data_IF_104960555675
#
_entry.id   IF_104960555675
#
_cell.length_a   1.000
_cell.length_b   1.000
_cell.length_c   1.000
_cell.angle_alpha   90.00
_cell.angle_beta   90.00
_cell.angle_gamma   90.00
#
_symmetry.space_group_name_H-M   'P 1'
#
loop_
_entity.id
_entity.type
_entity.pdbx_description
1 polymer ?
#
# COMPACT_ATOMS: atom_id res chain seq x y z
N UNK A 1 -12.47 8.84 -2.33
CA UNK A 1 -11.91 8.13 -1.18
C UNK A 1 -13.04 6.78 -1.12
N UNK A 2 -12.20 5.33 -0.96
CA UNK A 2 -12.73 4.23 -1.20
C UNK A 2 -12.77 2.87 0.37
N UNK A 3 -12.87 2.39 0.98
CA UNK A 3 -12.49 1.64 1.64
C UNK A 3 -13.18 0.12 1.70
N UNK A 4 -11.95 -0.74 1.40
CA UNK A 4 -12.73 -2.16 1.36
C UNK A 4 -12.10 -3.09 2.91
N UNK A 5 -12.76 -4.52 3.01
CA UNK A 5 -12.45 -5.20 4.21
C UNK A 5 -12.09 -6.58 3.36
N UNK A 6 -11.22 -7.57 4.40
CA UNK A 6 -11.14 -8.78 4.11
C UNK A 6 -10.59 -9.59 5.24
N UNK A 7 -10.66 -10.66 5.54
CA UNK A 7 -10.01 -11.30 6.74
C UNK A 7 -8.81 -11.53 6.22
N UNK A 8 -8.21 -11.40 4.62
CA UNK A 8 -6.55 -11.56 4.55
C UNK A 8 -6.46 -10.08 3.59
N UNK A 9 -5.25 -9.60 4.22
CA UNK A 9 -4.77 -8.24 3.74
C UNK A 9 -4.74 -8.73 2.13
N UNK A 10 -4.25 -9.24 1.84
CA UNK A 10 -3.99 -9.49 0.08
C UNK A 10 -4.98 -9.14 -0.42
N UNK A 11 -6.37 -9.52 -0.05
CA UNK A 11 -7.57 -9.46 -0.65
C UNK A 11 -8.32 -8.10 -0.47
N UNK A 12 -7.91 -7.70 0.68
CA UNK A 12 -8.65 -6.35 1.25
C UNK A 12 -8.16 -5.21 0.01
N UNK A 13 -6.80 -5.57 -0.35
CA UNK A 13 -5.88 -4.86 -1.47
C UNK A 13 -5.92 -5.01 -3.06
N UNK A 14 -6.36 -6.62 -2.77
CA UNK A 14 -7.12 -6.72 -4.80
C UNK A 14 -8.25 -6.11 -4.93
N UNK A 15 -9.30 -6.28 -3.85
CA UNK A 15 -11.05 -5.45 -3.97
C UNK A 15 -10.32 -3.82 -4.26
N UNK A 16 -9.45 -3.27 -3.88
CA UNK A 16 -9.36 -1.58 -3.34
C UNK A 16 -8.97 -1.70 -4.90
N UNK A 17 -7.52 -2.25 -5.33
CA UNK A 17 -6.90 -1.88 -6.21
C UNK A 17 -8.22 -2.40 -7.78
N UNK A 18 -9.08 -3.12 -7.54
CA UNK A 18 -9.95 -3.82 -8.44
C UNK A 18 -10.79 -2.68 -8.81
N UNK A 19 -11.04 -2.09 -7.85
CA UNK A 19 -12.09 -0.86 -7.51
C UNK A 19 -11.86 0.52 -8.18
N UNK A 20 -10.18 0.72 -7.79
CA UNK A 20 -9.62 1.50 -8.92
C UNK A 20 -9.46 1.58 -10.40
N UNK A 21 -8.95 0.42 -10.65
CA UNK A 21 -8.66 0.28 -12.45
C UNK A 21 -10.38 0.04 -12.26
N UNK A 22 -11.35 -0.36 -12.24
CA UNK A 22 -12.65 -0.29 -12.59
C UNK A 22 -13.20 0.85 -12.94
N UNK A 23 -12.94 1.79 -11.88
CA UNK A 23 -13.29 3.42 -11.86
C UNK A 23 -12.47 3.90 -12.79
N UNK A 24 -11.71 3.83 -13.61
CA UNK A 24 -10.62 4.70 -13.49
C UNK A 24 -9.65 5.82 -12.39
N UNK A 25 -9.76 5.71 -11.45
CA UNK A 25 -9.27 7.04 -10.10
C UNK A 25 -7.93 6.81 -10.93
N UNK A 26 -7.52 8.85 -11.03
CA UNK A 26 -5.85 8.70 -11.16
C UNK A 26 -5.39 8.45 -9.56
N UNK A 27 -4.58 7.74 -9.59
CA UNK A 27 -3.95 7.07 -8.42
C UNK A 27 -2.78 8.32 -8.03
N UNK A 28 -2.25 8.77 -9.13
CA UNK A 28 -1.74 10.06 -8.81
C UNK A 28 -2.21 11.11 -7.41
N UNK A 29 -3.32 11.53 -7.21
CA UNK A 29 -4.21 11.88 -6.25
C UNK A 29 -4.77 11.18 -5.24
N UNK A 30 -3.74 10.75 -4.32
CA UNK A 30 -4.19 9.94 -3.25
C UNK A 30 -3.10 8.56 -2.73
N UNK A 31 -3.28 8.06 -1.51
CA UNK A 31 -2.29 7.41 -1.31
C UNK A 31 -3.41 5.57 -0.73
N UNK A 32 -2.76 4.72 -0.49
CA UNK A 32 -3.24 3.71 0.21
C UNK A 32 -2.84 3.61 1.09
N UNK A 33 -4.09 2.93 2.41
CA UNK A 33 -3.65 2.99 3.64
C UNK A 33 -3.97 1.57 4.24
N UNK A 34 -3.32 0.35 4.75
CA UNK A 34 -3.30 -0.96 5.54
C UNK A 34 -3.66 -0.80 6.60
N UNK A 35 -4.21 -1.55 7.19
CA UNK A 35 -3.99 -2.01 9.19
C UNK A 35 -3.07 -3.41 9.32
N UNK A 36 -2.70 -3.67 8.06
CA UNK A 36 -2.04 -5.03 8.29
C UNK A 36 -0.06 -4.13 8.12
N UNK A 37 0.85 -5.67 8.30
CA UNK A 37 1.84 -5.12 7.82
C UNK A 37 2.38 -5.61 6.48
N UNK A 38 3.68 -4.55 5.82
CA UNK A 38 3.35 -4.46 4.20
C UNK A 38 4.51 -5.92 4.07
N UNK A 39 4.00 -6.92 3.17
CA UNK A 39 4.76 -7.62 2.47
C UNK A 39 5.28 -7.16 1.03
N UNK A 40 5.99 -7.75 0.63
CA UNK A 40 6.67 -7.92 -0.63
C UNK A 40 5.40 -7.40 -1.56
N UNK A 41 4.53 -8.96 -1.65
CA UNK A 41 3.15 -9.20 -2.61
C UNK A 41 2.67 -7.64 -2.76
N UNK A 42 2.10 -7.12 -1.23
CA UNK A 42 1.66 -5.86 -1.37
C UNK A 42 2.50 -4.45 -2.05
N UNK A 43 3.49 -4.69 -1.94
CA UNK A 43 4.35 -4.07 -2.78
C UNK A 43 4.23 -3.56 -4.01
N UNK A 44 4.44 -4.85 -4.44
CA UNK A 44 4.32 -5.70 -5.86
C UNK A 44 2.74 -5.00 -6.57
N UNK A 45 1.46 -5.25 -5.75
CA UNK A 45 0.61 -5.12 -6.49
C UNK A 45 0.16 -3.69 -6.44
N UNK A 46 0.97 -2.66 -5.53
CA UNK A 46 0.53 -1.38 -5.51
C UNK A 46 1.47 -0.66 -6.82
N UNK A 47 2.43 -0.98 -6.78
CA UNK A 47 3.46 -0.58 -7.81
C UNK A 47 2.94 -1.25 -9.14
N UNK A 48 2.50 -2.39 -9.53
CA UNK A 48 1.96 -2.53 -10.76
C UNK A 48 0.32 -1.84 -11.05
N UNK A 49 0.14 -0.93 -10.54
CA UNK A 49 -0.98 0.41 -10.93
C UNK A 49 0.02 1.70 -10.38
N UNK A 50 1.17 1.60 -10.28
CA UNK A 50 1.80 3.06 -10.39
C UNK A 50 1.57 3.63 -8.42
N UNK A 51 1.01 3.26 -7.87
CA UNK A 51 0.37 4.05 -6.42
C UNK A 51 1.69 4.44 -5.90
N UNK A 52 1.27 5.58 -5.80
CA UNK A 52 2.99 6.39 -5.42
C UNK A 52 2.94 6.08 -3.81
N UNK A 53 1.87 5.42 -2.73
CA UNK A 53 2.84 5.68 -1.53
C UNK A 53 1.61 4.73 -0.84
N UNK A 54 2.12 3.82 -0.72
CA UNK A 54 1.46 2.64 0.64
C UNK A 54 2.13 3.09 2.34
N UNK A 55 1.01 3.14 2.96
CA UNK A 55 1.51 3.97 4.39
C UNK A 55 0.27 2.40 5.44
N UNK A 56 1.21 1.64 6.08
CA UNK A 56 0.87 0.35 6.77
C UNK A 56 0.69 0.85 8.53
N UNK A 57 0.01 0.36 9.20
CA UNK A 57 -0.14 0.09 10.49
C UNK A 57 0.66 -0.17 11.63
N UNK A 58 1.59 -1.72 10.50
CA UNK A 58 2.04 -2.48 11.32
C UNK A 58 3.76 -2.26 10.22
N UNK A 59 4.89 -3.07 10.64
CA UNK A 59 6.17 -3.11 10.29
C UNK A 59 6.00 -4.00 8.60
N UNK A 60 6.67 -3.42 8.27
CA UNK A 60 7.33 -4.05 6.82
C UNK A 60 8.25 -4.93 7.14
N UNK A 61 8.69 -5.64 6.02
CA UNK A 61 9.52 -6.95 5.99
C UNK A 61 10.74 -5.96 5.31
N UNK A 62 11.76 -6.79 5.66
CA UNK A 62 13.06 -6.03 4.51
C UNK A 62 12.66 -6.34 3.10
N UNK A 63 12.55 -7.75 2.76
CA UNK A 63 11.71 -7.78 1.09
C UNK A 63 10.58 -6.66 0.47
N UNK A 64 10.25 -6.44 1.57
CA UNK A 64 9.04 -5.31 1.05
C UNK A 64 9.53 -3.71 0.91
N UNK A 65 10.33 -3.18 1.87
CA UNK A 65 11.49 -2.44 1.66
C UNK A 65 12.46 -2.27 0.47
N UNK A 66 12.84 -3.34 -0.09
CA UNK A 66 13.67 -3.28 -1.00
C UNK A 66 12.81 -3.35 -2.10
N UNK A 67 11.73 -4.68 -2.65
CA UNK A 67 10.60 -3.93 -3.20
C UNK A 67 10.40 -2.55 -3.71
N UNK A 68 9.65 -2.20 -2.40
CA UNK A 68 9.67 -0.54 -2.42
C UNK A 68 10.38 0.77 -3.28
N UNK A 69 11.81 0.28 -2.61
CA UNK A 69 13.03 1.53 -3.21
C UNK A 69 12.99 0.64 -4.92
N UNK A 70 13.01 -0.49 -5.43
CA UNK A 70 13.33 -1.13 -6.91
C UNK A 70 11.81 -0.40 -7.22
N UNK A 71 10.67 -0.15 -6.91
CA UNK A 71 9.80 0.05 -7.74
C UNK A 71 9.39 1.88 -7.33
N UNK A 72 10.46 2.60 -6.88
CA UNK A 72 9.98 3.63 -6.72
C UNK A 72 8.56 4.23 -5.37
N UNK A 73 8.13 3.62 -4.91
CA UNK A 73 7.18 3.03 -4.11
C UNK A 73 7.53 4.10 -2.69
N UNK A 74 6.67 4.98 -2.51
CA UNK A 74 7.16 4.99 -1.24
C UNK A 74 6.23 4.42 0.08
N UNK A 75 7.22 3.92 1.00
CA UNK A 75 6.56 2.74 2.25
C UNK A 75 6.89 3.60 3.07
N UNK A 76 5.89 3.88 3.89
CA UNK A 76 5.21 4.23 5.29
C UNK A 76 4.91 2.98 6.38
N UNK A 77 5.74 3.28 7.32
CA UNK A 77 4.66 2.17 8.28
C UNK A 77 4.55 2.23 9.79
N UNK A 78 4.56 1.52 10.74
CA UNK A 78 3.90 2.29 12.22
C UNK A 78 3.15 3.41 11.82
N UNK A 79 1.98 3.89 10.94
CA UNK A 79 1.76 5.11 10.66
C UNK A 79 0.64 4.56 12.25
N UNK A 80 0.42 5.10 13.22
CA UNK A 80 -0.38 5.89 14.33
C UNK A 80 -0.27 6.90 14.61
N UNK A 81 -1.57 7.60 15.41
CA UNK A 81 -2.13 8.99 15.67
C UNK A 81 -1.25 9.85 14.45
N UNK A 82 -0.36 10.54 15.62
CA UNK A 82 0.83 11.71 14.59
C UNK A 82 2.42 11.34 14.14
N UNK A 83 2.02 9.93 14.40
CA UNK A 83 3.37 9.56 13.87
C UNK A 83 3.82 8.50 12.43
N UNK A 84 4.62 8.28 12.16
CA UNK A 84 5.18 7.03 10.77
C UNK A 84 6.47 6.66 10.86
N UNK A 85 7.21 6.00 10.39
CA UNK A 85 8.60 5.87 9.94
C UNK A 85 8.20 5.34 8.32
N UNK A 86 8.94 6.47 7.67
CA UNK A 86 9.30 6.65 6.01
C UNK A 86 10.66 5.78 6.10
N UNK A 87 10.61 4.49 5.26
CA UNK A 87 11.20 3.44 4.89
C UNK A 87 12.22 3.59 3.15
N UNK A 88 11.20 4.28 2.25
CA UNK A 88 11.72 5.09 0.96
C UNK A 88 11.02 6.35 0.16
#
# INVERSE_FOLDING_TARGET
>A
VALFEDVGRHNALDKLLGYIAKHHYDVNQGFVVMTSRASYELIRKCAQLNIALLACISAPTSMAINMAKQSGLTLASFCRGNGFVLYT
#
